data_IF_947716501846
#
_entry.id   IF_947716501846
#
_cell.length_a   1.000
_cell.length_b   1.000
_cell.length_c   1.000
_cell.angle_alpha   90.00
_cell.angle_beta   90.00
_cell.angle_gamma   90.00
#
_symmetry.space_group_name_H-M   'P 1'
#
loop_
_entity.id
_entity.type
_entity.pdbx_description
1 polymer ?
#
# COMPACT_ATOMS: atom_id res chain seq x y z
N UNK A 1 -35.18 -37.37 60.35
CA UNK A 1 -36.66 -37.67 60.38
C UNK A 1 -36.94 -39.21 60.09
N UNK A 2 -36.38 -40.13 61.07
CA UNK A 2 -37.05 -40.72 62.02
C UNK A 2 -38.56 -40.43 61.73
N UNK A 3 -39.39 -41.93 61.42
CA UNK A 3 -40.27 -42.80 62.16
C UNK A 3 -39.56 -43.96 61.86
N UNK A 4 -39.90 -45.05 62.76
CA UNK A 4 -41.20 -45.08 64.00
C UNK A 4 -42.26 -45.62 63.85
N UNK A 5 -42.44 -47.18 63.47
CA UNK A 5 -43.85 -48.06 63.42
C UNK A 5 -42.99 -49.35 64.15
N UNK A 6 -43.80 -48.99 65.74
CA UNK A 6 -44.20 -50.10 66.79
C UNK A 6 -44.83 -51.25 66.40
N UNK A 7 -44.64 -52.37 66.80
CA UNK A 7 -45.73 -53.14 67.76
C UNK A 7 -46.90 -53.40 66.97
N UNK A 8 -46.55 -55.10 66.57
CA UNK A 8 -47.84 -55.97 66.59
C UNK A 8 -47.34 -56.85 67.89
N UNK A 9 -48.21 -57.22 68.95
CA UNK A 9 -48.07 -58.06 69.85
C UNK A 9 -49.34 -59.57 69.82
N UNK A 10 -48.81 -60.61 69.75
CA UNK A 10 -49.65 -61.75 69.78
C UNK A 10 -50.25 -61.96 71.06
N UNK A 11 -51.86 -62.19 70.80
CA UNK A 11 -52.32 -62.59 72.54
C UNK A 11 -52.81 -64.15 72.34
N UNK A 12 -52.94 -64.56 73.75
CA UNK A 12 -52.92 -66.24 73.89
C UNK A 12 -54.70 -66.42 73.53
N UNK A 13 -54.77 -67.84 72.94
CA UNK A 13 -56.06 -68.41 73.41
C UNK A 13 -55.59 -69.79 73.80
N UNK A 14 -56.66 -69.92 75.12
CA UNK A 14 -56.90 -70.92 75.72
C UNK A 14 -58.10 -71.88 75.90
N UNK A 15 -58.25 -72.82 74.89
CA UNK A 15 -59.09 -74.44 75.22
C UNK A 15 -60.19 -74.54 75.99
N UNK A 16 -61.85 -74.96 74.91
CA UNK A 16 -61.98 -76.61 74.95
C UNK A 16 -63.17 -77.07 74.48
N UNK A 17 -62.37 -78.44 73.78
CA UNK A 17 -63.26 -79.72 73.65
C UNK A 17 -64.47 -79.88 73.22
N UNK A 18 -64.93 -80.89 72.99
CA UNK A 18 -64.50 -82.06 71.62
C UNK A 18 -65.21 -82.55 71.17
N UNK A 19 -64.90 -82.88 69.47
CA UNK A 19 -65.81 -83.36 68.99
C UNK A 19 -65.49 -83.59 67.34
N UNK A 20 -65.87 -84.87 66.99
CA UNK A 20 -65.84 -84.53 65.10
C UNK A 20 -64.51 -84.74 64.59
N UNK A 21 -63.97 -86.23 63.85
CA UNK A 21 -63.05 -86.65 63.58
C UNK A 21 -63.16 -85.67 61.78
N UNK A 22 -62.41 -84.64 61.58
CA UNK A 22 -62.10 -84.28 60.16
C UNK A 22 -61.10 -83.36 59.76
N UNK A 23 -59.97 -83.42 60.87
CA UNK A 23 -59.55 -81.53 60.61
C UNK A 23 -57.90 -81.83 60.29
N UNK A 24 -57.35 -83.04 60.30
CA UNK A 24 -56.13 -83.02 59.83
C UNK A 24 -55.67 -82.47 57.98
N UNK A 25 -56.52 -82.74 57.21
CA UNK A 25 -57.05 -82.22 55.78
C UNK A 25 -56.97 -81.07 56.26
N UNK A 26 -57.34 -80.39 56.68
CA UNK A 26 -58.08 -79.15 56.89
C UNK A 26 -56.55 -77.86 57.30
N UNK A 27 -56.08 -78.21 58.00
CA UNK A 27 -54.53 -77.88 58.91
C UNK A 27 -53.82 -77.95 57.83
N UNK A 28 -53.42 -78.60 56.97
CA UNK A 28 -52.17 -79.07 55.57
C UNK A 28 -53.24 -78.30 54.87
N UNK A 29 -54.22 -78.01 54.81
CA UNK A 29 -54.56 -76.73 53.15
C UNK A 29 -54.41 -76.07 53.94
N UNK A 30 -55.09 -75.52 54.75
CA UNK A 30 -54.66 -74.07 55.21
C UNK A 30 -53.45 -73.56 55.38
N UNK A 31 -52.72 -74.67 55.77
CA UNK A 31 -50.78 -74.26 55.64
C UNK A 31 -49.71 -74.34 54.75
N UNK A 32 -50.58 -75.23 53.61
CA UNK A 32 -50.36 -75.28 51.72
C UNK A 32 -51.07 -73.77 51.44
N UNK A 33 -52.26 -72.98 51.50
CA UNK A 33 -52.63 -72.22 51.30
C UNK A 33 -51.62 -70.53 51.72
N UNK A 34 -50.90 -70.50 53.61
CA UNK A 34 -50.54 -69.57 53.68
C UNK A 34 -49.06 -69.76 53.27
N UNK A 35 -48.70 -70.82 53.03
CA UNK A 35 -47.67 -71.18 52.21
C UNK A 35 -47.27 -70.69 50.78
N UNK A 36 -48.45 -70.92 49.97
CA UNK A 36 -48.58 -70.37 48.04
C UNK A 36 -48.56 -68.74 48.59
N UNK A 37 -49.17 -68.52 49.28
CA UNK A 37 -49.32 -67.06 48.98
C UNK A 37 -48.22 -66.13 49.60
N UNK A 38 -47.41 -66.53 50.58
CA UNK A 38 -46.04 -66.54 50.99
C UNK A 38 -44.78 -66.43 49.85
N UNK A 39 -45.11 -68.11 49.03
CA UNK A 39 -44.32 -67.92 48.14
C UNK A 39 -44.79 -66.88 46.83
N UNK A 40 -46.02 -66.35 46.59
CA UNK A 40 -46.55 -65.92 45.73
C UNK A 40 -45.91 -63.94 46.01
N UNK A 41 -46.14 -63.69 46.93
CA UNK A 41 -45.65 -62.38 47.85
C UNK A 41 -44.19 -62.33 47.52
N UNK A 42 -43.23 -63.33 48.00
CA UNK A 42 -41.98 -63.10 47.70
C UNK A 42 -41.43 -63.29 46.57
N UNK A 43 -42.13 -63.76 45.71
CA UNK A 43 -41.43 -63.67 43.96
C UNK A 43 -42.11 -62.59 44.16
N UNK A 44 -43.51 -62.05 43.92
CA UNK A 44 -43.75 -60.69 43.49
C UNK A 44 -42.94 -59.49 44.13
N UNK A 45 -42.22 -60.01 45.53
CA UNK A 45 -41.54 -58.82 45.91
C UNK A 45 -40.10 -58.31 45.19
N UNK A 46 -39.86 -59.43 44.78
CA UNK A 46 -38.10 -60.00 43.96
C UNK A 46 -38.17 -59.89 42.73
N UNK A 47 -39.28 -59.84 42.37
CA UNK A 47 -39.86 -59.16 40.56
C UNK A 47 -39.85 -57.80 40.34
N UNK A 48 -40.85 -57.50 41.77
CA UNK A 48 -40.62 -55.87 41.98
C UNK A 48 -38.80 -55.06 42.14
N UNK A 49 -38.44 -55.77 43.22
CA UNK A 49 -37.03 -55.53 43.46
C UNK A 49 -36.29 -55.67 41.93
N UNK A 50 -35.95 -56.71 41.25
CA UNK A 50 -35.25 -56.80 39.84
C UNK A 50 -36.13 -55.82 39.01
N UNK A 51 -37.33 -55.65 38.36
CA UNK A 51 -37.35 -54.26 37.73
C UNK A 51 -37.54 -53.12 38.27
N UNK A 52 -36.61 -52.71 39.60
CA UNK A 52 -36.48 -51.49 39.89
C UNK A 52 -34.99 -51.64 39.78
N UNK A 53 -34.01 -52.38 40.30
CA UNK A 53 -32.48 -52.61 39.91
C UNK A 53 -32.21 -52.19 38.86
N UNK A 54 -32.94 -53.06 37.35
CA UNK A 54 -32.90 -52.61 36.19
C UNK A 54 -33.35 -51.38 35.66
N UNK A 55 -34.81 -50.65 36.12
CA UNK A 55 -34.60 -49.01 35.86
C UNK A 55 -33.61 -48.21 36.66
N UNK A 56 -33.18 -48.28 37.29
CA UNK A 56 -31.73 -47.74 38.04
C UNK A 56 -30.23 -47.97 37.72
N UNK A 57 -30.33 -49.08 37.03
CA UNK A 57 -29.15 -48.94 35.62
C UNK A 57 -29.33 -48.39 35.05
N UNK A 58 -30.66 -47.94 34.37
CA UNK A 58 -30.77 -47.61 33.18
C UNK A 58 -30.64 -45.74 33.45
N UNK A 59 -31.11 -45.38 34.76
CA UNK A 59 -30.84 -44.34 34.77
C UNK A 59 -29.75 -43.66 35.00
N UNK A 60 -28.84 -45.00 35.72
CA UNK A 60 -27.30 -44.30 36.06
C UNK A 60 -26.76 -44.32 34.62
N UNK A 61 -26.93 -44.91 33.71
CA UNK A 61 -26.40 -44.84 32.33
C UNK A 61 -26.67 -43.35 31.70
N UNK A 62 -28.22 -43.33 32.02
CA UNK A 62 -28.55 -42.02 31.10
C UNK A 62 -27.55 -40.84 31.44
N UNK A 63 -27.58 -40.83 33.09
CA UNK A 63 -26.75 -39.79 33.63
C UNK A 63 -25.34 -39.65 33.55
N UNK A 64 -24.44 -40.88 33.24
CA UNK A 64 -23.51 -41.29 32.53
C UNK A 64 -23.39 -40.08 31.35
N UNK A 65 -24.20 -40.69 29.93
CA UNK A 65 -24.51 -40.39 29.03
C UNK A 65 -24.50 -38.78 28.68
N UNK A 66 -25.29 -38.53 29.53
CA UNK A 66 -25.78 -36.85 29.86
C UNK A 66 -24.57 -36.20 30.02
N UNK A 67 -23.79 -36.59 31.25
CA UNK A 67 -22.83 -35.77 31.34
C UNK A 67 -21.52 -35.67 30.80
N UNK A 68 -21.02 -36.77 30.05
CA UNK A 68 -20.34 -37.14 29.38
C UNK A 68 -21.37 -35.78 27.87
N UNK A 69 -22.01 -35.48 27.37
CA UNK A 69 -22.78 -35.00 26.48
C UNK A 69 -22.45 -33.23 27.34
N UNK A 70 -22.83 -33.50 28.10
CA UNK A 70 -22.77 -31.91 28.99
C UNK A 70 -20.98 -31.68 29.35
N UNK A 71 -20.14 -32.24 29.70
CA UNK A 71 -19.15 -32.14 29.00
C UNK A 71 -18.01 -31.44 28.18
N UNK A 72 -18.63 -32.39 26.67
CA UNK A 72 -18.49 -31.74 25.16
C UNK A 72 -18.73 -30.33 25.08
N UNK A 73 -20.16 -30.24 25.30
CA UNK A 73 -20.72 -28.87 25.30
C UNK A 73 -19.85 -28.10 25.95
N UNK A 74 -19.16 -28.24 27.42
CA UNK A 74 -19.01 -27.25 27.82
C UNK A 74 -17.66 -26.91 27.36
N UNK A 75 -16.85 -27.71 26.70
CA UNK A 75 -15.51 -27.65 26.35
C UNK A 75 -15.88 -27.09 24.71
N UNK A 76 -16.61 -27.42 24.07
CA UNK A 76 -17.43 -26.84 22.70
C UNK A 76 -17.33 -25.19 22.64
N UNK A 77 -18.40 -25.04 23.77
CA UNK A 77 -18.79 -23.30 24.07
C UNK A 77 -17.55 -22.50 24.88
N UNK A 78 -16.46 -22.89 25.62
CA UNK A 78 -15.05 -22.41 26.15
C UNK A 78 -14.42 -22.20 24.63
N UNK A 79 -14.53 -23.04 23.80
CA UNK A 79 -13.22 -22.88 23.00
C UNK A 79 -14.44 -21.68 21.86
N UNK A 80 -15.30 -21.92 21.64
CA UNK A 80 -16.26 -20.98 20.88
C UNK A 80 -16.54 -19.10 21.37
N UNK A 81 -16.25 -18.93 22.71
CA UNK A 81 -15.97 -17.97 23.89
C UNK A 81 -14.76 -17.31 23.41
N UNK A 82 -13.56 -17.93 23.66
CA UNK A 82 -12.26 -17.71 23.15
C UNK A 82 -11.76 -17.27 21.80
N UNK A 83 -12.78 -18.21 20.96
CA UNK A 83 -12.09 -17.31 19.17
C UNK A 83 -13.27 -16.26 19.50
N UNK A 84 -14.32 -16.29 19.93
CA UNK A 84 -14.98 -14.77 20.08
C UNK A 84 -14.60 -13.50 20.15
N UNK A 85 -13.91 -13.90 21.35
CA UNK A 85 -12.96 -12.84 21.87
C UNK A 85 -11.46 -11.96 21.39
N UNK A 86 -11.47 -13.14 20.77
CA UNK A 86 -10.00 -13.03 20.04
C UNK A 86 -9.96 -12.43 18.79
N UNK A 87 -11.55 -12.88 18.45
CA UNK A 87 -12.15 -11.90 17.20
C UNK A 87 -12.50 -10.28 17.79
N UNK A 88 -12.71 -10.55 18.64
CA UNK A 88 -13.52 -9.16 19.16
C UNK A 88 -11.94 -8.15 19.34
N UNK A 89 -11.05 -8.48 19.77
CA UNK A 89 -9.85 -7.66 20.04
C UNK A 89 -9.22 -7.64 18.62
N UNK A 90 -9.02 -8.37 17.60
CA UNK A 90 -8.63 -8.15 16.42
C UNK A 90 -9.69 -7.42 15.61
N UNK A 91 -10.87 -6.93 16.33
CA UNK A 91 -12.06 -6.29 15.49
C UNK A 91 -11.36 -4.47 16.15
N UNK A 92 -11.57 -4.63 17.00
CA UNK A 92 -11.17 -3.47 18.14
C UNK A 92 -9.87 -3.13 17.94
N UNK A 93 -8.22 -3.87 17.77
CA UNK A 93 -7.30 -3.19 17.10
C UNK A 93 -7.15 -2.62 15.56
N UNK A 94 -8.44 -3.46 14.75
CA UNK A 94 -8.27 -2.70 13.53
C UNK A 94 -9.08 -1.73 13.42
N UNK A 95 -10.21 -1.37 14.43
CA UNK A 95 -10.92 -0.04 14.43
C UNK A 95 -10.06 0.74 14.92
N UNK A 96 -8.93 0.84 15.98
CA UNK A 96 -8.17 1.92 16.33
C UNK A 96 -7.17 1.76 15.36
N UNK A 97 -6.64 1.37 14.22
CA UNK A 97 -5.81 1.65 13.22
C UNK A 97 -6.53 2.10 12.29
N UNK A 98 -8.12 2.27 11.45
CA UNK A 98 -8.85 2.76 11.26
C UNK A 98 -9.10 3.93 11.65
N UNK A 99 -9.44 4.09 12.64
CA UNK A 99 -9.64 5.49 13.71
C UNK A 99 -8.20 6.27 13.40
N UNK A 100 -7.49 5.78 13.53
CA UNK A 100 -6.22 6.79 13.48
C UNK A 100 -5.66 7.31 11.74
N UNK A 101 -5.88 6.38 11.41
CA UNK A 101 -6.08 6.47 9.74
C UNK A 101 -6.74 7.77 8.88
N UNK A 102 -7.69 7.46 9.46
CA UNK A 102 -9.36 8.57 9.20
C UNK A 102 -9.01 9.79 10.21
N UNK A 103 -8.03 10.04 11.36
CA UNK A 103 -7.75 11.34 12.06
C UNK A 103 -6.46 11.73 11.23
N UNK A 104 -5.75 11.13 10.91
CA UNK A 104 -5.13 11.62 10.04
C UNK A 104 -5.52 11.69 8.65
N UNK A 105 -6.15 10.96 7.92
CA UNK A 105 -6.80 12.16 6.27
C UNK A 105 -7.83 12.81 6.84
N UNK A 106 -8.79 13.34 8.01
CA UNK A 106 -9.43 14.79 8.30
C UNK A 106 -8.73 15.93 8.54
N UNK A 107 -7.29 15.93 8.84
CA UNK A 107 -6.26 16.68 9.00
C UNK A 107 -5.36 16.87 7.70
N UNK A 108 -5.21 15.91 6.93
CA UNK A 108 -4.68 15.98 6.09
C UNK A 108 -5.05 17.05 5.23
N UNK A 109 -4.30 18.17 4.53
CA UNK A 109 -4.48 19.32 3.72
C UNK A 109 -4.23 18.71 2.20
N UNK A 110 -5.26 18.18 1.38
CA UNK A 110 -5.06 17.23 -0.03
C UNK A 110 -4.28 18.42 -0.58
N UNK A 111 -3.53 17.32 -1.71
CA UNK A 111 -2.32 17.83 -2.09
C UNK A 111 -2.21 17.64 -3.87
N UNK A 112 -2.65 18.23 -4.66
CA UNK A 112 -2.24 17.71 -6.39
C UNK A 112 -0.90 18.54 -6.56
N UNK A 113 0.10 17.69 -7.67
CA UNK A 113 0.83 18.32 -8.35
C UNK A 113 0.62 17.96 -9.48
N UNK A 114 1.18 19.09 -10.20
CA UNK A 114 0.67 19.39 -11.50
C UNK A 114 2.78 19.45 -12.39
N UNK A 115 3.08 18.49 -12.64
CA UNK A 115 4.45 18.29 -12.79
C UNK A 115 4.76 18.59 -14.93
N UNK A 116 5.29 19.49 -15.29
CA UNK A 116 5.27 20.17 -16.84
C UNK A 116 6.84 19.49 -17.08
N UNK A 117 7.33 19.18 -18.23
CA UNK A 117 8.46 18.58 -18.58
C UNK A 117 8.62 19.65 -20.00
N UNK A 118 9.15 21.07 -19.86
CA UNK A 118 9.49 21.91 -20.37
C UNK A 118 10.06 21.82 -21.88
N UNK A 119 10.96 21.07 -21.85
CA UNK A 119 12.07 19.97 -22.93
C UNK A 119 11.23 19.14 -24.11
N UNK A 120 9.82 18.88 -23.71
CA UNK A 120 9.29 17.55 -24.21
C UNK A 120 7.67 18.26 -25.02
N UNK A 121 6.68 19.22 -23.83
CA UNK A 121 6.07 20.22 -23.97
C UNK A 121 5.61 21.44 -23.68
N UNK A 122 5.57 21.82 -25.07
CA UNK A 122 5.62 23.26 -25.52
C UNK A 122 4.14 24.06 -25.26
N UNK A 123 4.36 25.24 -24.67
CA UNK A 123 3.17 26.04 -24.84
C UNK A 123 2.88 26.79 -25.60
N UNK A 124 1.20 26.98 -26.06
CA UNK A 124 1.15 27.68 -27.78
C UNK A 124 1.52 28.70 -27.56
N UNK A 125 1.82 28.93 -29.20
CA UNK A 125 2.53 30.41 -29.60
C UNK A 125 1.97 31.92 -29.23
N UNK A 126 0.68 31.42 -29.41
CA UNK A 126 -0.23 32.56 -28.54
C UNK A 126 0.44 33.14 -27.26
N UNK A 127 0.15 32.35 -26.07
CA UNK A 127 1.08 32.69 -25.14
C UNK A 127 2.15 32.88 -25.13
N UNK A 128 3.22 31.97 -25.56
CA UNK A 128 4.56 32.90 -26.00
C UNK A 128 5.04 34.48 -26.22
N UNK A 129 4.16 34.67 -27.54
CA UNK A 129 3.93 36.09 -28.54
C UNK A 129 3.81 37.02 -27.50
N UNK A 130 2.22 36.72 -26.27
CA UNK A 130 2.11 37.74 -25.68
C UNK A 130 2.84 38.06 -23.77
N UNK A 131 3.99 37.40 -24.04
CA UNK A 131 5.43 37.44 -23.27
C UNK A 131 4.36 37.45 -21.64
N UNK A 132 4.32 38.58 -20.73
CA UNK A 132 3.45 38.34 -19.50
C UNK A 132 2.43 38.04 -19.97
N UNK A 133 1.58 38.52 -20.35
CA UNK A 133 0.39 38.12 -20.06
C UNK A 133 -0.21 37.31 -20.87
N UNK A 134 0.59 36.56 -21.50
CA UNK A 134 0.53 34.82 -21.83
C UNK A 134 0.70 34.27 -20.74
N UNK A 135 1.82 34.29 -19.98
CA UNK A 135 2.62 33.62 -18.82
C UNK A 135 1.50 33.28 -17.87
N UNK A 136 0.49 34.68 -17.81
CA UNK A 136 -0.48 34.83 -16.77
C UNK A 136 -1.64 34.17 -17.43
N UNK A 137 -2.40 34.06 -18.58
CA UNK A 137 -3.29 33.76 -19.26
C UNK A 137 -3.07 32.34 -19.27
N UNK A 138 -2.03 31.63 -19.42
CA UNK A 138 -1.25 30.35 -19.35
C UNK A 138 -1.44 29.26 -18.13
N UNK A 139 -1.14 30.24 -16.98
CA UNK A 139 -1.40 29.55 -15.78
C UNK A 139 -2.68 29.75 -15.45
N UNK A 140 -3.40 30.42 -15.76
CA UNK A 140 -4.83 30.62 -15.54
C UNK A 140 -5.96 29.75 -15.77
N UNK A 141 -5.57 29.04 -17.29
CA UNK A 141 -6.13 28.23 -17.92
C UNK A 141 -5.72 26.99 -17.67
N UNK A 142 -4.31 26.61 -17.56
CA UNK A 142 -4.20 25.44 -16.53
C UNK A 142 -5.07 25.05 -15.13
N UNK A 143 -4.55 26.29 -13.98
CA UNK A 143 -5.31 25.99 -13.03
C UNK A 143 -6.93 26.16 -13.08
N UNK A 144 -7.81 26.53 -14.49
CA UNK A 144 -9.29 26.27 -14.88
C UNK A 144 -9.55 24.68 -15.25
N UNK A 145 -8.39 24.28 -15.88
CA UNK A 145 -8.52 22.83 -16.21
C UNK A 145 -8.46 22.18 -15.14
N UNK A 146 -7.34 22.49 -14.27
CA UNK A 146 -7.36 21.22 -13.42
C UNK A 146 -8.42 21.52 -11.82
N UNK A 147 -9.14 22.71 -12.02
CA UNK A 147 -10.38 22.69 -11.28
C UNK A 147 -11.67 22.03 -11.70
N UNK A 148 -11.81 22.36 -13.18
CA UNK A 148 -12.77 21.24 -14.00
C UNK A 148 -12.70 20.18 -13.56
N UNK A 149 -11.40 19.63 -14.11
CA UNK A 149 -11.14 17.86 -13.66
C UNK A 149 -11.20 17.62 -12.50
N UNK A 150 -10.99 18.11 -11.16
CA UNK A 150 -11.21 17.74 -10.02
C UNK A 150 -12.78 17.51 -8.90
N UNK A 151 -13.50 18.21 -10.33
CA UNK A 151 -14.97 18.41 -10.08
C UNK A 151 -15.64 17.58 -10.67
N UNK A 152 -15.37 16.92 -11.74
CA UNK A 152 -15.58 15.32 -12.41
C UNK A 152 -14.94 13.97 -11.71
N UNK A 153 -14.03 14.59 -10.79
CA UNK A 153 -13.44 13.04 -9.87
C UNK A 153 -14.02 13.52 -8.47
N UNK A 154 -15.30 13.96 -8.18
CA UNK A 154 -15.76 14.15 -7.15
C UNK A 154 -15.02 14.77 -5.66
N UNK A 155 -13.77 14.96 -6.10
CA UNK A 155 -12.68 15.60 -5.12
C UNK A 155 -13.11 17.01 -4.52
N UNK A 156 -14.15 17.57 -4.92
CA UNK A 156 -14.79 18.76 -4.14
C UNK A 156 -15.35 18.57 -2.95
N UNK A 157 -15.12 17.75 -2.76
CA UNK A 157 -15.87 17.19 -1.01
C UNK A 157 -14.06 17.75 0.05
N UNK A 158 -13.02 18.07 -0.68
CA UNK A 158 -11.76 18.46 0.05
C UNK A 158 -12.30 20.37 0.12
N UNK A 159 -12.94 20.54 1.64
CA UNK A 159 -12.61 21.70 1.84
C UNK A 159 -11.42 23.10 1.55
N UNK A 160 -10.39 22.44 1.43
CA UNK A 160 -8.78 22.99 1.06
C UNK A 160 -7.83 21.91 0.39
N UNK A 161 -8.49 22.49 -0.69
CA UNK A 161 -7.01 21.69 -1.62
C UNK A 161 -5.90 22.07 -2.14
N UNK A 162 -4.71 22.02 -2.03
CA UNK A 162 -3.49 22.27 -2.04
C UNK A 162 -2.78 21.72 -3.65
N UNK A 163 -2.61 22.53 -4.53
CA UNK A 163 -2.24 22.62 -6.08
C UNK A 163 -1.07 22.98 -6.04
N UNK A 164 -0.39 22.59 -6.54
CA UNK A 164 1.17 22.89 -7.09
C UNK A 164 1.60 22.77 -8.88
N UNK A 165 2.06 23.45 -9.24
CA UNK A 165 2.67 23.73 -10.81
C UNK A 165 3.86 23.76 -10.62
N UNK A 166 4.67 22.65 -11.45
CA UNK A 166 6.34 22.72 -11.60
C UNK A 166 6.17 22.62 -12.92
N UNK A 167 7.20 23.81 -13.33
CA UNK A 167 7.93 23.34 -14.81
C UNK A 167 9.21 22.87 -14.64
N UNK A 168 9.66 21.81 -15.27
CA UNK A 168 11.05 21.82 -15.35
C UNK A 168 11.64 22.04 -16.91
N UNK A 169 12.37 22.73 -17.32
CA UNK A 169 12.92 23.33 -18.25
C UNK A 169 14.26 23.64 -18.20
N UNK A 170 15.03 23.20 -19.36
CA UNK A 170 16.02 23.85 -19.86
C UNK A 170 16.09 24.97 -20.33
N UNK A 171 16.23 26.21 -20.22
CA UNK A 171 16.05 27.75 -20.47
C UNK A 171 16.47 27.68 -21.65
N UNK A 172 18.05 27.77 -21.70
CA UNK A 172 18.91 27.46 -22.55
C UNK A 172 18.64 26.94 -23.99
N UNK A 173 18.39 26.03 -23.44
CA UNK A 173 18.22 24.73 -24.61
C UNK A 173 16.56 25.30 -25.66
N UNK A 174 15.04 25.63 -24.44
CA UNK A 174 14.13 25.83 -25.15
C UNK A 174 14.17 26.85 -25.56
N UNK A 175 14.79 28.49 -25.31
CA UNK A 175 15.15 29.32 -25.82
C UNK A 175 15.55 29.70 -27.27
N UNK A 176 16.54 28.69 -27.52
CA UNK A 176 17.29 28.05 -28.51
C UNK A 176 16.49 27.87 -29.44
N UNK A 177 15.84 26.69 -29.21
CA UNK A 177 14.69 26.18 -30.25
C UNK A 177 13.49 26.69 -30.39
N UNK A 178 12.78 27.81 -29.72
CA UNK A 178 11.39 28.22 -30.09
C UNK A 178 12.10 29.60 -30.76
N UNK A 179 13.58 30.15 -30.68
CA UNK A 179 13.93 31.29 -31.40
C UNK A 179 14.17 30.93 -33.20
N UNK A 180 15.08 29.81 -33.08
CA UNK A 180 15.32 29.46 -34.14
C UNK A 180 14.28 28.83 -35.45
N UNK A 181 13.13 28.71 -34.36
CA UNK A 181 12.10 28.31 -35.26
C UNK A 181 11.18 29.94 -35.62
N UNK A 182 11.79 30.97 -35.17
CA UNK A 182 10.45 32.15 -35.06
C UNK A 182 9.28 31.96 -34.33
N UNK A 183 9.14 31.12 -33.21
CA UNK A 183 8.01 31.11 -32.43
C UNK A 183 7.88 32.46 -31.52
N UNK A 184 8.95 32.85 -31.11
CA UNK A 184 8.96 33.81 -29.73
C UNK A 184 10.14 34.52 -30.14
N UNK A 185 10.58 35.94 -29.30
CA UNK A 185 11.44 36.58 -29.60
C UNK A 185 11.81 36.43 -27.43
N UNK A 186 13.52 36.30 -27.48
CA UNK A 186 14.18 36.24 -26.31
C UNK A 186 13.28 36.89 -24.93
N UNK A 187 12.94 38.48 -25.29
CA UNK A 187 11.97 39.08 -24.46
C UNK A 187 10.84 38.40 -23.92
N UNK A 188 9.78 38.37 -25.21
CA UNK A 188 8.78 37.62 -24.98
C UNK A 188 8.96 36.37 -24.12
N UNK A 189 9.44 35.55 -24.27
CA UNK A 189 9.89 33.86 -23.68
C UNK A 189 10.40 34.31 -21.64
N UNK A 190 11.36 35.37 -21.84
CA UNK A 190 11.55 35.67 -20.54
C UNK A 190 9.84 36.20 -19.59
N UNK A 191 9.65 37.42 -20.73
CA UNK A 191 8.33 38.03 -20.03
C UNK A 191 7.56 36.92 -19.78
N UNK A 192 7.21 35.80 -20.37
CA UNK A 192 6.32 34.86 -20.62
C UNK A 192 6.57 33.89 -18.87
N UNK A 193 7.67 33.46 -18.63
CA UNK A 193 8.17 32.81 -17.37
C UNK A 193 7.75 33.90 -16.04
N UNK A 194 7.86 35.26 -16.32
CA UNK A 194 7.44 35.87 -15.17
C UNK A 194 6.21 36.30 -14.90
N UNK A 195 5.45 36.10 -16.25
CA UNK A 195 3.93 36.37 -15.79
C UNK A 195 3.65 34.66 -15.09
N UNK A 196 3.83 34.08 -15.78
CA UNK A 196 3.70 32.52 -15.94
C UNK A 196 3.73 32.71 -14.15
N UNK A 197 5.16 32.54 -13.08
CA UNK A 197 5.21 32.37 -12.02
C UNK A 197 4.53 33.50 -10.91
N UNK A 198 4.53 34.29 -11.63
CA UNK A 198 3.50 35.94 -10.95
C UNK A 198 1.96 35.39 -10.75
N UNK A 199 1.22 34.91 -11.45
CA UNK A 199 0.23 34.07 -11.55
C UNK A 199 -0.34 33.88 -9.62
N UNK A 200 0.61 32.69 -9.14
CA UNK A 200 0.38 32.24 -7.96
C UNK A 200 2.17 32.19 -7.35
N UNK A 201 2.16 32.02 -6.04
CA UNK A 201 3.35 30.91 -5.41
C UNK A 201 3.52 29.84 -5.60
N UNK A 202 2.81 29.32 -6.11
CA UNK A 202 2.45 27.71 -6.27
C UNK A 202 2.69 27.00 -7.85
N UNK A 203 3.36 28.29 -8.59
CA UNK A 203 3.56 27.90 -10.09
C UNK A 203 5.68 28.06 -10.03
N UNK A 204 5.69 27.28 -10.05
CA UNK A 204 7.21 27.37 -9.70
C UNK A 204 7.90 26.82 -11.33
N UNK A 205 9.18 27.50 -11.59
CA UNK A 205 9.85 27.33 -12.94
C UNK A 205 10.86 26.81 -12.13
N UNK A 206 11.68 25.72 -12.47
CA UNK A 206 13.00 25.38 -12.13
C UNK A 206 13.81 25.12 -13.31
N UNK A 207 14.86 25.90 -13.76
CA UNK A 207 15.84 25.99 -14.66
C UNK A 207 16.79 24.52 -14.32
N UNK A 208 16.82 23.59 -15.31
CA UNK A 208 17.25 22.21 -15.28
C UNK A 208 18.94 22.35 -15.77
N UNK A 209 20.16 22.65 -15.49
CA UNK A 209 21.38 22.70 -16.57
C UNK A 209 21.71 21.16 -17.08
N UNK A 210 22.17 20.86 -18.38
CA UNK A 210 22.74 19.80 -18.86
C UNK A 210 21.57 18.60 -19.59
N UNK A 211 22.22 18.39 -20.55
CA UNK A 211 21.41 17.17 -21.44
C UNK A 211 20.89 15.92 -20.49
N UNK A 212 19.43 15.60 -19.85
CA UNK A 212 18.98 14.67 -19.63
C UNK A 212 18.72 15.11 -17.90
N UNK A 213 19.27 16.26 -17.77
CA UNK A 213 19.20 16.67 -16.24
C UNK A 213 17.82 16.64 -15.91
N UNK A 214 16.77 16.91 -16.35
CA UNK A 214 15.60 17.16 -16.41
C UNK A 214 13.99 16.06 -16.43
N UNK A 215 14.44 15.05 -17.10
CA UNK A 215 14.17 13.92 -17.13
C UNK A 215 14.65 13.07 -15.58
N UNK A 216 16.09 13.20 -15.00
CA UNK A 216 16.26 12.01 -13.68
C UNK A 216 15.42 13.01 -12.70
N UNK A 217 15.53 14.43 -12.68
CA UNK A 217 14.81 15.15 -11.89
C UNK A 217 13.28 15.14 -11.56
N UNK A 218 12.32 14.95 -12.70
CA UNK A 218 11.31 14.57 -13.01
C UNK A 218 10.45 13.12 -12.23
N UNK A 219 11.82 12.07 -12.92
CA UNK A 219 11.26 10.98 -12.15
C UNK A 219 11.37 10.58 -11.43
N UNK A 220 12.16 11.26 -10.34
CA UNK A 220 11.94 11.41 -8.84
C UNK A 220 11.23 12.11 -7.94
N UNK A 221 11.07 13.39 -8.72
CA UNK A 221 9.96 13.59 -8.43
C UNK A 221 8.89 12.90 -7.89
N UNK A 222 8.09 12.44 -9.37
CA UNK A 222 7.07 12.03 -9.56
C UNK A 222 6.76 10.86 -8.48
N UNK A 223 8.25 10.16 -8.35
CA UNK A 223 8.26 8.68 -7.77
C UNK A 223 8.05 9.00 -6.01
N UNK A 224 8.50 10.34 -5.79
CA UNK A 224 8.61 10.53 -4.58
C UNK A 224 7.42 11.05 -4.05
N UNK A 225 6.33 12.08 -5.04
CA UNK A 225 5.03 12.62 -4.39
C UNK A 225 4.43 11.94 -4.66
N UNK A 226 3.98 10.82 -5.44
CA UNK A 226 3.12 9.91 -5.78
C UNK A 226 3.26 8.79 -4.54
N UNK A 227 3.93 8.96 -3.89
CA UNK A 227 4.03 7.77 -2.42
C UNK A 227 3.20 8.50 -1.31
N UNK A 228 3.06 9.89 -1.80
CA UNK A 228 3.17 10.42 -0.27
C UNK A 228 1.00 10.49 0.12
N UNK A 229 0.88 9.82 1.22
CA UNK A 229 -0.76 9.73 0.93
C UNK A 229 -1.30 11.08 0.63
N UNK A 230 -0.69 12.08 1.17
CA UNK A 230 -1.75 13.55 0.60
C UNK A 230 -2.26 13.57 -0.39
N UNK A 231 -1.21 13.43 -1.17
CA UNK A 231 -1.17 13.26 -2.80
C UNK A 231 -2.41 12.76 -3.42
N UNK A 232 -3.34 13.76 -3.55
CA UNK A 232 -4.74 12.74 -4.24
C UNK A 232 -4.14 12.48 -5.97
N UNK A 233 -4.06 13.67 -6.58
CA UNK A 233 -3.44 13.17 -7.98
C UNK A 233 -2.06 13.91 -8.47
N UNK A 234 -1.27 13.02 -9.51
CA UNK A 234 -0.12 13.94 -10.23
C UNK A 234 -0.25 13.93 -11.54
N UNK A 235 -0.78 15.00 -11.54
CA UNK A 235 -1.00 15.55 -13.21
C UNK A 235 0.47 15.86 -13.60
N UNK A 236 0.86 15.08 -14.92
CA UNK A 236 1.91 15.34 -15.44
C UNK A 236 1.95 15.74 -17.27
N UNK A 237 2.42 16.11 -17.56
CA UNK A 237 2.82 16.82 -19.14
C UNK A 237 4.25 16.25 -19.41
N UNK A 238 4.19 16.11 -20.95
CA UNK A 238 5.66 16.26 -21.59
C UNK A 238 6.45 14.93 -21.45
N UNK A 239 5.83 14.14 -20.53
CA UNK A 239 6.63 12.58 -20.29
C UNK A 239 6.00 11.44 -20.90
N UNK A 240 6.22 11.39 -22.24
CA UNK A 240 5.39 10.75 -23.14
C UNK A 240 6.28 9.54 -23.47
N UNK A 241 7.46 9.71 -23.46
CA UNK A 241 8.51 8.72 -23.94
C UNK A 241 9.38 7.62 -23.10
N UNK A 242 9.59 6.28 -23.98
CA UNK A 242 10.07 5.40 -23.84
C UNK A 242 11.00 5.86 -22.34
N UNK A 243 11.40 6.19 -21.96
CA UNK A 243 12.62 6.32 -20.69
C UNK A 243 11.64 6.95 -19.46
N UNK A 244 10.43 7.24 -19.81
CA UNK A 244 9.64 7.34 -18.77
C UNK A 244 8.57 6.08 -18.37
N UNK A 245 8.71 4.96 -19.50
CA UNK A 245 8.02 3.46 -18.88
C UNK A 245 8.62 2.50 -17.85
N UNK A 246 9.80 2.78 -17.48
CA UNK A 246 10.09 2.01 -15.65
C UNK A 246 9.91 3.12 -14.71
N UNK A 247 9.40 4.19 -14.93
CA UNK A 247 8.95 5.03 -13.63
C UNK A 247 7.34 4.68 -13.41
N UNK A 248 6.80 4.60 -14.63
CA UNK A 248 5.31 3.96 -14.76
C UNK A 248 4.95 2.74 -14.54
N UNK A 249 5.94 1.82 -14.70
CA UNK A 249 6.09 0.57 -14.35
C UNK A 249 5.93 0.24 -12.79
N UNK A 250 7.14 1.48 -12.43
CA UNK A 250 7.24 1.02 -10.82
C UNK A 250 5.99 1.25 -10.07
N UNK A 251 6.06 2.87 -10.57
CA UNK A 251 4.09 2.44 -10.01
C UNK A 251 2.99 1.93 -10.28
N UNK A 252 2.85 1.36 -11.33
CA UNK A 252 1.86 0.63 -11.41
C UNK A 252 2.23 -0.56 -10.01
N UNK A 253 3.36 -1.53 -10.35
CA UNK A 253 3.50 -2.40 -9.11
C UNK A 253 3.12 -1.86 -7.69
N UNK A 254 3.33 -0.66 -7.64
CA UNK A 254 3.09 -0.01 -6.04
C UNK A 254 1.27 0.29 -6.20
N UNK A 255 0.87 0.27 -7.20
CA UNK A 255 -0.67 0.51 -7.10
C UNK A 255 -1.38 1.81 -7.28
N UNK A 256 -0.05 2.61 -7.02
CA UNK A 256 0.06 4.23 -7.35
C UNK A 256 -0.30 4.69 -8.78
N UNK A 257 -0.57 4.35 -9.85
CA UNK A 257 -0.59 4.41 -11.33
C UNK A 257 -2.26 5.12 -11.06
N UNK A 258 -2.95 4.67 -10.86
CA UNK A 258 -4.54 5.56 -10.30
C UNK A 258 -4.30 6.84 -9.73
N UNK A 259 -3.18 7.59 -9.55
CA UNK A 259 -3.36 8.93 -9.29
C UNK A 259 -2.72 9.44 -9.93
N UNK A 260 -2.08 8.35 -11.25
CA UNK A 260 -1.67 9.23 -11.90
C UNK A 260 -2.24 10.05 -13.25
N UNK A 261 -2.61 11.47 -13.68
CA UNK A 261 -3.34 11.65 -14.92
C UNK A 261 -2.63 12.30 -16.12
N UNK A 262 -2.61 11.96 -17.36
CA UNK A 262 -1.44 12.66 -18.04
C UNK A 262 -2.07 14.48 -18.54
N UNK A 263 -1.36 15.00 -18.55
CA UNK A 263 -1.76 16.35 -19.27
C UNK A 263 -1.82 15.95 -21.01
N UNK A 264 -2.50 16.55 -21.64
CA UNK A 264 -2.12 16.33 -23.44
C UNK A 264 -2.51 17.47 -23.91
N UNK A 265 -2.20 17.81 -24.94
CA UNK A 265 -2.56 18.77 -25.97
C UNK A 265 -3.90 18.63 -26.79
N UNK A 266 -4.41 17.20 -26.90
CA UNK A 266 -5.62 16.62 -27.75
C UNK A 266 -4.93 16.28 -28.96
N UNK A 267 -3.83 16.44 -28.89
CA UNK A 267 -3.62 15.53 -30.61
C UNK A 267 -3.65 14.04 -31.09
N UNK A 268 -3.74 13.57 -32.13
CA UNK A 268 -4.08 12.07 -32.22
C UNK A 268 -2.63 11.42 -31.37
N UNK A 269 -1.80 11.87 -32.18
CA UNK A 269 -0.33 11.22 -31.73
C UNK A 269 0.30 11.12 -29.91
N UNK A 270 -0.64 12.15 -29.21
CA UNK A 270 -0.36 12.36 -27.39
C UNK A 270 -1.52 11.14 -27.13
N UNK A 271 -2.70 10.96 -27.86
CA UNK A 271 -3.65 10.04 -27.29
C UNK A 271 -3.24 8.80 -27.83
N UNK A 272 -2.58 8.31 -28.91
CA UNK A 272 -1.89 7.21 -28.81
C UNK A 272 -0.43 7.13 -28.13
N UNK A 273 0.44 7.51 -27.64
CA UNK A 273 1.43 7.59 -26.46
C UNK A 273 0.98 7.11 -25.33
N UNK A 274 -0.96 7.71 -24.57
CA UNK A 274 -1.09 7.88 -23.62
C UNK A 274 -1.27 6.63 -23.67
N UNK A 275 -2.33 5.93 -24.58
CA UNK A 275 -2.93 4.16 -24.80
C UNK A 275 -1.39 3.29 -25.02
N UNK A 276 -0.62 3.46 -25.03
CA UNK A 276 0.69 2.63 -24.68
C UNK A 276 1.49 2.58 -23.92
N UNK A 277 1.01 3.65 -22.74
CA UNK A 277 1.75 4.10 -21.33
C UNK A 277 0.22 3.43 -20.58
N UNK A 278 -0.54 2.92 -20.80
CA UNK A 278 -1.93 1.93 -20.08
C UNK A 278 -2.36 2.78 -18.99
N UNK A 279 -1.96 3.98 -18.99
CA UNK A 279 -2.42 5.02 -17.79
C UNK A 279 -4.01 5.59 -17.98
N UNK A 280 -4.78 5.45 -16.97
CA UNK A 280 -6.43 5.25 -16.63
C UNK A 280 -6.49 6.75 -17.45
N UNK A 281 -6.13 7.93 -16.80
CA UNK A 281 -6.47 9.15 -16.89
C UNK A 281 -6.05 10.16 -17.61
N UNK A 282 -6.47 10.70 -18.73
CA UNK A 282 -5.84 11.63 -19.67
C UNK A 282 -6.85 13.41 -19.53
N UNK A 283 -6.00 14.26 -19.23
CA UNK A 283 -6.80 15.31 -18.93
C UNK A 283 -6.28 16.48 -20.16
N UNK A 284 -7.19 16.68 -20.83
CA UNK A 284 -7.05 17.90 -22.29
C UNK A 284 -7.32 19.30 -22.07
N UNK A 285 -6.32 19.72 -21.82
CA UNK A 285 -6.14 21.36 -21.79
C UNK A 285 -6.58 22.42 -23.21
N UNK A 286 -7.07 22.54 -23.86
CA UNK A 286 -7.60 22.41 -24.93
C UNK A 286 -6.44 24.22 -25.71
N UNK A 287 -6.00 24.20 -26.55
CA UNK A 287 -5.53 25.63 -26.59
C UNK A 287 -4.08 26.24 -26.08
N UNK A 288 -3.93 25.31 -24.81
CA UNK A 288 -2.92 25.63 -23.82
C UNK A 288 -1.51 24.99 -24.69
N UNK A 289 -1.06 23.86 -25.12
CA UNK A 289 -0.26 23.53 -25.71
C UNK A 289 0.07 23.50 -27.02
N UNK A 290 1.31 23.43 -27.99
CA UNK A 290 1.04 23.08 -29.03
C UNK A 290 1.07 21.72 -29.48
N UNK A 291 -0.26 21.61 -30.60
CA UNK A 291 -0.43 20.38 -31.03
C UNK A 291 0.26 19.62 -31.63
N UNK A 292 1.45 19.87 -32.47
CA UNK A 292 2.12 19.24 -33.14
C UNK A 292 3.33 19.56 -32.75
N UNK A 293 4.36 18.53 -31.76
CA UNK A 293 5.31 18.40 -30.59
C UNK A 293 6.57 18.33 -32.01
N UNK A 294 5.88 17.13 -32.33
CA UNK A 294 7.12 16.46 -33.43
C UNK A 294 8.52 17.57 -34.26
N UNK A 295 7.92 18.49 -34.94
CA UNK A 295 8.93 19.68 -35.33
C UNK A 295 9.50 20.01 -34.41
N UNK A 296 9.81 19.77 -32.99
CA UNK A 296 10.72 21.19 -32.24
C UNK A 296 11.61 19.96 -31.38
N UNK A 297 11.56 18.73 -31.36
CA UNK A 297 12.37 18.16 -30.53
C UNK A 297 13.60 16.94 -30.78
N UNK A 298 14.35 17.61 -32.16
CA UNK A 298 15.53 16.28 -32.79
C UNK A 298 16.13 17.58 -33.15
N UNK A 299 17.22 18.20 -32.78
CA UNK A 299 18.12 19.00 -33.75
C UNK A 299 18.82 17.42 -34.64
N UNK A 300 18.67 17.67 -36.07
CA UNK A 300 19.28 16.99 -36.61
C UNK A 300 20.76 16.06 -36.38
N UNK A 301 20.47 14.96 -35.53
CA UNK A 301 21.59 13.92 -35.38
C UNK A 301 22.66 13.53 -36.24
N UNK A 302 23.93 14.45 -36.95
CA UNK A 302 24.65 13.91 -38.25
C UNK A 302 24.53 12.77 -38.24
N UNK A 303 23.71 12.31 -39.20
CA UNK A 303 23.93 10.99 -39.85
C UNK A 303 25.73 10.35 -39.38
N UNK A 304 25.40 9.59 -39.42
CA UNK A 304 27.21 8.77 -38.57
C UNK A 304 27.76 8.43 -40.03
N UNK A 305 28.71 9.75 -40.47
CA UNK A 305 29.45 9.47 -42.26
C UNK A 305 29.63 8.20 -42.46
N UNK A 306 28.39 7.44 -43.36
CA UNK A 306 28.90 6.16 -43.60
C UNK A 306 30.48 6.39 -44.29
N UNK A 307 31.60 6.14 -43.69
CA UNK A 307 32.82 6.30 -44.45
C UNK A 307 32.68 4.82 -45.32
N UNK A 308 32.50 4.71 -46.48
CA UNK A 308 33.02 3.50 -47.34
C UNK A 308 33.92 2.73 -46.80
N UNK A 309 33.94 1.78 -46.84
CA UNK A 309 35.18 0.82 -47.12
C UNK A 309 36.15 0.88 -47.96
N UNK A 310 37.22 1.61 -47.69
CA UNK A 310 38.48 0.56 -48.60
C UNK A 310 39.11 0.18 -47.59
N UNK A 311 39.20 -1.07 -47.91
CA UNK A 311 40.21 -2.03 -47.24
C UNK A 311 41.82 -1.81 -48.16
N UNK A 312 42.55 -1.61 -47.68
CA UNK A 312 44.25 -2.11 -48.33
C UNK A 312 45.28 -0.69 -48.32
N UNK A 313 45.66 -0.66 -47.66
CA UNK A 313 47.51 -0.38 -48.29
C UNK A 313 48.03 0.57 -46.40
N UNK A 314 48.88 -0.66 -46.40
CA UNK A 314 49.76 0.08 -44.67
C UNK A 314 50.76 1.41 -45.12
N UNK A 315 50.35 2.49 -44.23
CA UNK A 315 51.15 3.24 -44.70
C UNK A 315 51.37 3.85 -43.08
N UNK A 316 52.88 3.43 -42.86
CA UNK A 316 53.59 3.82 -41.52
C UNK A 316 53.54 5.30 -41.65
N UNK A 317 52.83 6.30 -40.66
CA UNK A 317 52.57 7.44 -40.54
C UNK A 317 52.22 7.78 -39.07
N UNK A 318 53.15 8.03 -37.82
CA UNK A 318 52.49 8.29 -36.71
C UNK A 318 52.06 9.67 -36.78
N UNK A 319 50.92 10.10 -36.13
CA UNK A 319 50.91 11.52 -34.61
C UNK A 319 49.74 10.76 -33.97
N UNK A 320 50.56 11.12 -32.83
CA UNK A 320 50.49 10.94 -31.12
C UNK A 320 49.01 10.82 -30.77
N UNK A 321 48.20 10.01 -29.95
CA UNK A 321 47.07 10.66 -29.12
C UNK A 321 47.66 11.02 -27.67
N UNK A 322 46.99 11.44 -26.97
CA UNK A 322 47.32 12.23 -25.87
C UNK A 322 47.21 10.38 -24.57
N UNK A 323 48.61 9.75 -24.64
CA UNK A 323 48.18 9.09 -23.63
C UNK A 323 48.11 9.45 -22.31
N UNK A 324 47.10 8.98 -21.39
CA UNK A 324 46.86 9.47 -20.06
C UNK A 324 48.28 8.54 -18.86
N UNK A 325 48.84 9.16 -18.70
CA UNK A 325 49.60 8.90 -17.57
C UNK A 325 49.30 7.51 -17.16
N UNK A 326 50.34 6.41 -16.83
CA UNK A 326 50.24 4.83 -16.50
C UNK A 326 50.34 4.75 -15.05
N UNK A 327 49.14 4.56 -14.83
CA UNK A 327 49.17 4.12 -13.06
C UNK A 327 50.27 3.31 -12.57
N UNK A 328 51.68 3.91 -11.91
CA UNK A 328 52.22 2.83 -11.22
C UNK A 328 51.51 2.83 -9.63
N UNK A 329 51.84 1.67 -9.18
CA UNK A 329 52.00 0.96 -8.00
C UNK A 329 50.83 1.48 -6.77
N UNK A 330 50.40 0.56 -6.36
CA UNK A 330 49.02 0.73 -5.69
C UNK A 330 49.74 1.51 -4.10
N UNK A 331 48.74 2.30 -4.00
CA UNK A 331 48.53 2.91 -2.19
C UNK A 331 47.18 2.73 -1.85
N UNK A 332 47.92 2.38 -0.68
CA UNK A 332 47.09 1.54 0.63
C UNK A 332 46.51 2.95 0.83
N UNK A 333 44.71 2.74 0.73
CA UNK A 333 44.06 3.58 1.89
C UNK A 333 43.61 3.24 3.31
N UNK A 334 44.13 3.87 3.91
CA UNK A 334 43.80 3.52 5.54
C UNK A 334 42.39 3.62 5.89
N UNK A 335 41.85 3.02 6.01
CA UNK A 335 40.13 2.52 5.77
C UNK A 335 40.04 3.00 7.52
N UNK A 336 40.63 3.45 8.71
CA UNK A 336 40.46 3.51 10.15
C UNK A 336 40.62 5.46 10.13
N UNK A 337 40.48 6.22 8.84
CA UNK A 337 40.36 7.59 9.26
C UNK A 337 39.09 7.65 8.16
N UNK A 338 38.33 8.59 8.73
CA UNK A 338 36.76 9.05 8.22
C UNK A 338 37.08 10.09 6.99
N UNK A 339 35.92 9.57 5.84
CA UNK A 339 36.46 10.65 4.77
C UNK A 339 36.90 11.81 4.58
N UNK A 340 36.20 12.81 5.17
CA UNK A 340 36.84 13.89 5.02
C UNK A 340 38.39 14.43 5.87
N UNK A 341 39.06 13.60 5.97
CA UNK A 341 40.29 13.20 6.30
C UNK A 341 41.30 12.88 5.76
N UNK A 342 40.71 12.25 4.68
CA UNK A 342 41.60 11.65 3.69
C UNK A 342 42.27 12.33 2.33
N UNK A 343 43.52 12.76 3.16
CA UNK A 343 44.35 14.20 2.45
C UNK A 343 45.37 13.27 1.56
N UNK A 344 45.67 13.66 0.21
CA UNK A 344 46.49 12.83 -0.11
C UNK A 344 47.93 13.23 -0.19
N UNK A 345 48.54 13.00 0.44
CA UNK A 345 50.28 13.33 0.97
C UNK A 345 51.18 13.21 -0.72
N UNK A 346 51.66 13.76 -1.46
CA UNK A 346 52.90 14.23 -2.04
C UNK A 346 54.05 14.08 -1.46
N UNK A 347 54.98 12.79 -1.48
CA UNK A 347 55.94 12.89 -1.56
C UNK A 347 57.01 13.41 -2.45
N UNK A 348 57.76 14.95 -2.02
CA UNK A 348 58.68 15.52 -2.32
C UNK A 348 58.44 16.91 -2.28
N UNK A 349 58.72 17.36 -1.15
CA UNK A 349 59.51 18.77 -1.51
C UNK A 349 60.29 19.28 0.42
N UNK A 350 61.38 18.25 0.28
CA UNK A 350 62.21 18.49 1.35
C UNK A 350 63.40 19.24 0.78
N UNK A 351 63.32 20.78 1.06
CA UNK A 351 65.29 21.52 1.19
C UNK A 351 64.50 23.15 1.43
N UNK A 352 65.17 23.46 2.71
CA UNK A 352 65.98 24.88 2.58
C UNK A 352 64.25 26.15 3.17
N UNK A 353 64.55 26.29 4.16
CA UNK A 353 64.49 27.51 5.03
C UNK A 353 66.80 27.57 5.27
N UNK A 354 67.07 28.89 5.80
CA UNK A 354 66.23 30.03 5.82
C UNK A 354 66.70 31.09 5.60
N UNK A 355 66.76 32.25 6.17
CA UNK A 355 66.27 33.72 6.80
C UNK A 355 67.20 35.13 5.70
N UNK A 356 66.74 36.16 5.75
CA UNK A 356 67.16 37.16 6.56
C UNK A 356 66.00 38.51 6.13
N UNK A 357 65.69 39.16 7.22
CA UNK A 357 65.11 40.42 7.28
C UNK A 357 66.06 40.38 8.89
N UNK A 358 66.58 41.54 9.00
CA UNK A 358 67.15 42.17 10.25
C UNK A 358 68.40 43.13 9.84
N UNK A 359 67.49 44.57 9.80
CA UNK A 359 68.98 45.94 10.04
C UNK A 359 69.45 45.91 11.66
N UNK A 360 70.46 46.03 11.38
CA UNK A 360 71.47 46.38 11.82
C UNK A 360 72.98 45.47 12.14
#
# INVERSE_FOLDING_TARGET
MVRVIDNLTPSPFMIRRPGETSSTTSYVSLFLFFFEATILTDLGIAAAADSTVKHNGELERRIEELELQLAFYKRAHSVAVETSDTQKIQIATLNKQISSLDAFQTDLSPLIHCVLNGDEIFFSQVFLINGFQGGLRAAQLLTKAIAEYLSTEDLQLFTRISFWVTLFVNKIQLRNTLINQNICTHEQLDAFFSGFTQTSPRFIIVDVAGEGGADAKIKEYIATYACFPQTLRMLVGGCYTRNYNGLFSGLEGDALLGKVVMLHSGSPEAVRELQRLKIPSGLEVEGLFLETQTFLGQPPRPAPLQLENFNSAPSNGGLASPQSPIRGNGRVIDLALPLHKRTYLLPHLLLALPHKYASL
#
